data_IF_309972407707
#
_entry.id   IF_309972407707
#
_cell.length_a   1.000
_cell.length_b   1.000
_cell.length_c   1.000
_cell.angle_alpha   90.00
_cell.angle_beta   90.00
_cell.angle_gamma   90.00
#
_symmetry.space_group_name_H-M   'P 1'
#
loop_
_entity.id
_entity.type
_entity.pdbx_description
1 polymer ?
#
# COMPACT_ATOMS: atom_id res chain seq x y z
N UNK A 1 -0.68 20.36 8.37
CA UNK A 1 0.18 20.35 7.05
C UNK A 1 -0.38 20.09 5.84
N UNK A 2 0.29 20.58 4.88
CA UNK A 2 -0.47 21.33 3.43
C UNK A 2 -0.57 19.41 3.26
N UNK A 3 -0.51 18.13 3.82
CA UNK A 3 -0.45 17.24 3.07
C UNK A 3 -1.26 15.86 3.95
N UNK A 4 -1.65 16.07 5.20
CA UNK A 4 -2.41 15.93 6.18
C UNK A 4 -3.68 15.06 5.27
N UNK A 5 -4.43 16.19 4.71
CA UNK A 5 -5.60 15.78 3.78
C UNK A 5 -5.49 15.08 2.73
N UNK A 6 -4.56 14.95 2.12
CA UNK A 6 -3.89 14.33 1.19
C UNK A 6 -3.47 12.96 1.55
N UNK A 7 -3.04 12.59 2.84
CA UNK A 7 -2.51 11.47 3.40
C UNK A 7 -3.45 10.59 3.56
N UNK A 8 -5.09 11.43 4.12
CA UNK A 8 -6.15 10.91 4.37
C UNK A 8 -7.14 10.01 3.30
N UNK A 9 -7.28 11.23 2.62
CA UNK A 9 -7.67 10.94 0.89
C UNK A 9 -7.58 9.73 0.45
N UNK A 10 -6.25 9.54 0.31
CA UNK A 10 -5.04 8.16 -0.29
C UNK A 10 -5.25 7.49 0.44
N UNK A 11 -5.58 6.91 2.29
CA UNK A 11 -5.82 6.06 2.87
C UNK A 11 -7.35 5.68 2.94
N UNK A 12 -8.55 6.54 2.35
CA UNK A 12 -9.84 6.06 2.54
C UNK A 12 -9.89 5.73 0.98
N UNK A 13 -8.47 5.94 -0.21
CA UNK A 13 -9.32 5.09 -1.38
C UNK A 13 -8.34 3.42 -0.82
N UNK A 14 -7.48 3.19 -0.09
CA UNK A 14 -6.89 2.36 -0.26
C UNK A 14 -7.96 1.64 0.78
N UNK A 15 -8.41 1.99 1.66
CA UNK A 15 -9.40 1.49 2.62
C UNK A 15 -11.07 0.86 1.90
N UNK A 16 -11.34 1.53 0.69
CA UNK A 16 -12.32 1.22 -0.21
C UNK A 16 -11.95 0.13 -0.99
N UNK A 17 -11.01 -0.12 -1.43
CA UNK A 17 -10.36 -1.02 -2.34
C UNK A 17 -9.97 -2.58 -1.24
N UNK A 18 -9.36 -2.22 -0.32
CA UNK A 18 -8.74 -3.34 0.84
C UNK A 18 -10.64 -4.06 1.04
N UNK A 19 -11.27 -3.50 1.27
CA UNK A 19 -13.03 -3.69 1.81
C UNK A 19 -13.34 -4.49 -0.32
N UNK A 20 -13.05 -3.85 -0.38
CA UNK A 20 -13.80 -4.33 -2.21
C UNK A 20 -13.13 -5.88 -2.04
N UNK A 21 -11.76 -6.02 -2.48
CA UNK A 21 -11.23 -7.25 -2.31
C UNK A 21 -11.44 -8.68 -1.08
N UNK A 22 -11.70 -8.06 -0.18
CA UNK A 22 -12.43 -9.16 1.19
C UNK A 22 -13.76 -9.46 0.89
N UNK A 23 -14.61 -8.41 0.51
CA UNK A 23 -15.63 -8.29 0.69
C UNK A 23 -16.00 -9.54 -0.71
N UNK A 24 -15.53 -9.23 -1.89
CA UNK A 24 -15.93 -10.08 -2.91
C UNK A 24 -15.05 -11.48 -3.35
N UNK A 25 -14.06 -11.63 -2.26
CA UNK A 25 -13.22 -13.20 -2.03
C UNK A 25 -14.38 -13.88 -1.11
N UNK A 26 -14.80 -13.30 0.19
CA UNK A 26 -15.59 -13.69 0.95
C UNK A 26 -17.31 -14.39 0.78
N UNK A 27 -17.56 -13.71 -0.33
CA UNK A 27 -19.26 -13.54 -0.49
C UNK A 27 -19.48 -13.74 -2.08
N UNK A 28 -19.29 -13.33 -3.28
CA UNK A 28 -19.45 -13.16 -4.46
C UNK A 28 -18.93 -14.87 -4.84
N UNK A 29 -19.95 -15.22 -5.66
CA UNK A 29 -19.91 -17.00 -6.28
C UNK A 29 -20.48 -16.49 -7.72
N UNK A 30 -19.65 -16.96 -8.73
CA UNK A 30 -18.01 -17.96 -8.69
C UNK A 30 -16.93 -15.94 -8.55
N UNK A 31 -16.07 -16.32 -7.58
CA UNK A 31 -15.38 -15.16 -7.41
C UNK A 31 -14.77 -14.60 -9.09
N UNK A 32 -15.01 -13.17 -9.28
CA UNK A 32 -14.10 -12.50 -9.43
C UNK A 32 -12.60 -12.48 -10.07
N UNK A 33 -11.67 -13.29 -9.96
CA UNK A 33 -10.42 -13.64 -9.33
C UNK A 33 -9.87 -12.05 -9.61
N UNK A 34 -9.62 -11.63 -11.20
CA UNK A 34 -9.07 -10.89 -11.44
C UNK A 34 -9.39 -9.42 -11.06
N UNK A 35 -10.77 -9.52 -10.61
CA UNK A 35 -11.03 -8.05 -9.88
C UNK A 35 -10.35 -7.95 -8.52
N UNK A 36 -10.77 -9.11 -7.71
CA UNK A 36 -9.96 -9.51 -6.28
C UNK A 36 -8.55 -8.63 -6.57
N UNK A 37 -7.75 -9.87 -6.82
CA UNK A 37 -6.65 -9.09 -7.71
C UNK A 37 -5.73 -7.54 -7.71
N UNK A 38 -6.68 -7.15 -8.38
CA UNK A 38 -6.28 -5.90 -8.97
C UNK A 38 -6.50 -4.81 -7.27
N UNK A 39 -7.57 -5.57 -7.08
CA UNK A 39 -7.85 -4.40 -5.52
C UNK A 39 -7.33 -4.72 -4.64
N UNK A 40 -6.85 -5.81 -4.45
CA UNK A 40 -5.09 -6.22 -3.50
C UNK A 40 -4.03 -5.20 -4.13
N UNK A 41 -3.77 -4.98 -5.27
CA UNK A 41 -2.48 -4.40 -5.79
C UNK A 41 -2.95 -2.72 -5.48
N UNK A 42 -4.10 -2.47 -5.63
CA UNK A 42 -4.72 -1.16 -5.63
C UNK A 42 -4.64 -0.95 -4.46
N UNK A 43 -4.76 -1.39 -3.22
CA UNK A 43 -5.09 -0.64 -1.86
C UNK A 43 -3.90 -0.98 -1.65
N UNK A 44 -3.09 -2.00 -1.71
CA UNK A 44 -1.02 -1.58 -1.54
C UNK A 44 -0.22 -0.33 -2.13
N UNK A 45 -0.63 -0.35 -3.50
CA UNK A 45 -0.17 1.20 -4.48
C UNK A 45 -0.72 2.49 -3.37
N UNK A 46 -2.39 2.62 -3.27
CA UNK A 46 -2.29 3.71 -2.27
C UNK A 46 -2.25 3.63 -0.71
N UNK A 47 -2.06 2.94 -0.33
CA UNK A 47 -0.93 2.65 1.11
C UNK A 47 0.58 3.08 0.56
N UNK A 48 1.11 2.62 -0.30
CA UNK A 48 2.50 2.99 -0.17
C UNK A 48 2.64 4.59 -0.61
N UNK A 49 1.57 5.11 -1.49
CA UNK A 49 1.28 6.54 -2.00
C UNK A 49 1.14 7.75 -1.05
N UNK A 50 0.07 6.96 -0.24
CA UNK A 50 -0.31 7.96 1.39
C UNK A 50 1.03 7.82 1.87
N UNK A 51 1.93 6.86 2.33
CA UNK A 51 2.88 6.80 3.13
C UNK A 51 4.40 7.82 2.20
N UNK A 52 4.35 8.01 1.05
CA UNK A 52 5.04 8.84 0.33
C UNK A 52 5.16 10.13 0.89
N UNK A 53 3.46 10.59 0.63
CA UNK A 53 2.98 11.93 1.29
C UNK A 53 3.51 11.92 2.62
N UNK A 54 2.71 11.34 3.72
CA UNK A 54 3.30 10.86 4.69
C UNK A 54 4.43 11.27 5.23
N UNK A 55 5.73 11.55 4.44
CA UNK A 55 7.00 11.48 4.13
C UNK A 55 7.41 12.89 3.87
N UNK A 56 6.46 13.57 3.22
CA UNK A 56 6.82 15.17 2.46
C UNK A 56 7.41 14.60 0.90
N UNK A 57 7.44 12.84 0.58
CA UNK A 57 7.52 13.01 -0.68
C UNK A 57 6.72 13.05 -1.91
N UNK A 58 7.40 13.03 -3.31
CA UNK A 58 6.68 13.19 -4.49
C UNK A 58 6.37 12.09 -5.29
N UNK A 59 4.98 12.35 -5.06
CA UNK A 59 4.56 10.80 -5.70
C UNK A 59 4.22 10.95 -7.53
N UNK A 60 5.04 9.83 -7.44
CA UNK A 60 5.26 9.30 -8.84
C UNK A 60 4.09 8.88 -9.62
N UNK A 61 4.11 9.04 -10.72
CA UNK A 61 2.94 8.29 -11.76
C UNK A 61 3.15 7.15 -12.12
N UNK A 62 2.91 6.36 -11.10
CA UNK A 62 3.36 4.67 -11.49
C UNK A 62 2.24 3.82 -10.69
N UNK A 63 2.05 2.50 -11.15
CA UNK A 63 1.54 1.05 -10.60
C UNK A 63 2.65 0.58 -10.33
N UNK A 64 3.70 0.51 -10.35
CA UNK A 64 5.03 -0.50 -10.30
C UNK A 64 5.28 -0.16 -8.68
N UNK A 65 4.49 -1.14 -8.10
CA UNK A 65 4.80 -1.40 -6.28
C UNK A 65 6.56 -1.05 -5.73
N UNK A 66 7.21 -1.83 -6.42
CA UNK A 66 8.87 -1.55 -6.54
C UNK A 66 9.37 -0.45 -6.31
N UNK A 67 9.26 0.10 -7.54
CA UNK A 67 9.43 1.76 -7.58
C UNK A 67 8.88 2.43 -6.72
N UNK A 68 7.68 2.01 -6.02
CA UNK A 68 7.00 3.29 -4.54
C UNK A 68 8.06 2.70 -3.57
N UNK A 69 8.21 1.47 -3.46
CA UNK A 69 9.49 0.66 -2.34
C UNK A 69 10.74 1.38 -2.26
N UNK A 70 11.45 2.04 -3.68
CA UNK A 70 12.67 2.18 -3.88
C UNK A 70 12.45 3.75 -3.55
N UNK A 71 11.49 4.75 -3.87
CA UNK A 71 11.20 6.27 -3.22
C UNK A 71 10.84 5.99 -2.21
N UNK A 72 10.06 5.07 -1.02
CA UNK A 72 10.36 5.43 0.15
C UNK A 72 11.77 4.53 1.04
N UNK A 73 12.66 4.29 0.07
CA UNK A 73 13.73 3.60 1.14
C UNK A 73 14.65 4.65 1.56
N UNK A 74 14.33 5.84 1.23
CA UNK A 74 15.31 7.07 1.74
C UNK A 74 14.60 7.55 3.38
N UNK A 75 13.39 6.86 3.50
CA UNK A 75 12.85 6.80 4.86
C UNK A 75 12.68 5.93 5.97
N UNK A 76 12.14 4.56 5.33
CA UNK A 76 11.86 3.60 5.83
C UNK A 76 12.85 1.80 5.03
N UNK A 77 12.86 1.33 5.99
CA UNK A 77 13.65 -0.06 5.65
C UNK A 77 12.74 -1.09 5.20
N UNK A 78 12.54 -1.70 4.92
CA UNK A 78 11.31 -3.11 4.01
C UNK A 78 12.42 -4.11 4.71
N UNK A 79 11.51 -5.19 4.53
CA UNK A 79 11.86 -6.18 4.81
C UNK A 79 11.29 -7.46 4.02
N UNK A 80 12.58 -8.02 3.58
CA UNK A 80 12.46 -9.14 2.43
C UNK A 80 10.76 -9.42 1.86
N UNK A 81 9.83 -9.53 3.24
CA UNK A 81 8.78 -10.36 3.49
C UNK A 81 7.77 -9.16 2.25
N UNK A 82 7.76 -7.76 2.65
CA UNK A 82 7.39 -6.54 2.21
C UNK A 82 7.89 -6.49 0.79
N UNK A 83 9.47 -6.49 0.22
CA UNK A 83 9.51 -6.90 -0.97
C UNK A 83 8.92 -7.82 -1.88
N UNK A 84 8.98 -8.97 -1.44
CA UNK A 84 8.65 -9.87 -1.66
C UNK A 84 6.55 -9.88 -2.15
N UNK A 85 5.92 -9.05 -1.33
CA UNK A 85 4.53 -8.81 -1.62
C UNK A 85 4.34 -8.02 -2.49
N UNK A 86 5.66 -6.79 -2.54
CA UNK A 86 5.16 -5.56 -3.48
C UNK A 86 5.30 -6.07 -4.80
N UNK A 87 6.39 -7.15 -5.42
CA UNK A 87 6.63 -7.43 -6.18
C UNK A 87 5.34 -8.18 -7.04
N UNK A 88 4.93 -8.99 -6.14
CA UNK A 88 4.13 -10.18 -6.62
C UNK A 88 2.72 -9.44 -6.76
N UNK A 89 2.48 -8.72 -6.37
CA UNK A 89 0.95 -7.58 -6.36
C UNK A 89 1.54 -6.82 -7.66
N UNK A 90 2.28 -6.17 -7.92
CA UNK A 90 2.78 -5.49 -9.53
C UNK A 90 1.91 -5.82 -10.96
N UNK A 91 2.25 -6.66 -11.16
CA UNK A 91 1.30 -7.72 -12.04
C UNK A 91 -0.25 -6.90 -12.35
N UNK A 92 -1.24 -7.22 -11.13
CA UNK A 92 -1.83 -7.49 -10.94
C UNK A 92 -2.71 -5.98 -11.20
N UNK A 93 -2.16 -4.79 -10.97
CA UNK A 93 -2.25 -3.40 -11.40
C UNK A 93 -2.63 -3.57 -13.02
N UNK A 94 -2.30 -3.66 -13.94
CA UNK A 94 -1.50 -3.99 -15.28
C UNK A 94 -2.34 -4.97 -15.95
N UNK A 95 -1.46 -6.02 -15.66
CA UNK A 95 -1.56 -7.36 -16.45
C UNK A 95 -2.93 -8.20 -16.59
N UNK A 96 -3.34 -7.99 -15.79
CA UNK A 96 -4.92 -8.40 -15.65
C UNK A 96 -5.99 -8.41 -16.49
N UNK A 97 -5.83 -6.78 -17.22
CA UNK A 97 -6.89 -6.54 -18.18
C UNK A 97 -6.64 -7.47 -19.66
N UNK A 98 -5.67 -8.26 -19.70
CA UNK A 98 -5.41 -8.55 -20.87
C UNK A 98 -5.43 -10.35 -20.62
N UNK A 99 -6.57 -10.87 -21.03
CA UNK A 99 -6.67 -12.39 -20.73
C UNK A 99 -5.24 -13.32 -21.15
N UNK A 100 -4.83 -12.57 -21.79
CA UNK A 100 -3.94 -13.71 -22.35
C UNK A 100 -2.75 -13.56 -21.91
N UNK A 101 -2.42 -12.52 -20.60
CA UNK A 101 -0.88 -12.00 -19.84
C UNK A 101 -0.59 -12.74 -18.50
N UNK A 102 -2.17 -12.98 -17.64
CA UNK A 102 -2.00 -13.98 -16.97
C UNK A 102 -3.26 -14.94 -16.73
N UNK A 103 -2.95 -16.33 -16.18
CA UNK A 103 -4.02 -16.65 -16.00
C UNK A 103 -4.12 -17.14 -14.08
N UNK A 104 -5.21 -16.82 -13.66
CA UNK A 104 -5.77 -16.64 -12.68
C UNK A 104 -6.67 -17.65 -11.72
N UNK A 105 -6.23 -18.13 -10.27
CA UNK A 105 -6.82 -19.14 -9.93
C UNK A 105 -6.88 -18.36 -8.67
N UNK A 106 -7.53 -19.62 -7.92
CA UNK A 106 -8.05 -19.03 -6.37
C UNK A 106 -6.29 -19.14 -5.50
N UNK A 107 -5.32 -19.94 -5.83
CA UNK A 107 -4.44 -19.85 -5.12
C UNK A 107 -3.74 -18.80 -4.79
N UNK A 108 -3.70 -17.60 -6.35
CA UNK A 108 -3.14 -16.33 -6.74
C UNK A 108 -4.12 -15.42 -5.98
N UNK A 109 -5.51 -15.48 -5.83
CA UNK A 109 -6.23 -14.85 -4.89
C UNK A 109 -5.86 -14.89 -3.34
N UNK A 110 -6.02 -16.06 -3.11
CA UNK A 110 -5.71 -15.77 -1.56
C UNK A 110 -3.95 -15.37 -1.21
N UNK A 111 -2.80 -15.43 -2.26
CA UNK A 111 -1.86 -14.82 -2.30
C UNK A 111 -1.96 -13.45 -1.76
N UNK A 112 -2.50 -13.26 -3.21
CA UNK A 112 -2.89 -11.68 -3.25
C UNK A 112 -3.30 -10.68 -2.02
N UNK A 113 -4.66 -11.24 -1.41
CA UNK A 113 -5.20 -10.81 0.04
C UNK A 113 -3.96 -11.42 1.15
N UNK A 114 -2.96 -12.11 1.18
CA UNK A 114 -2.15 -12.38 2.22
C UNK A 114 -0.89 -11.04 1.83
N UNK A 115 -0.56 -10.97 0.48
CA UNK A 115 0.26 -10.04 0.52
C UNK A 115 -0.07 -8.47 0.39
N UNK A 116 -1.12 -8.38 -0.18
CA UNK A 116 -2.17 -6.94 0.48
C UNK A 116 -2.10 -6.81 1.95
N UNK A 117 -2.39 -7.26 2.61
CA UNK A 117 -2.25 -7.78 4.42
C UNK A 117 -1.16 -7.22 4.65
N UNK A 118 -0.06 -7.89 4.21
CA UNK A 118 1.16 -7.62 4.34
C UNK A 118 1.72 -6.24 4.61
N UNK A 119 1.27 -5.34 2.79
CA UNK A 119 1.69 -4.28 2.85
C UNK A 119 1.25 -3.29 3.70
N UNK A 120 -0.52 -3.55 3.89
CA UNK A 120 -1.17 -2.41 3.91
C UNK A 120 -0.94 -2.42 5.77
N UNK A 121 -0.80 -3.51 6.48
CA UNK A 121 -0.54 -3.66 8.08
C UNK A 121 0.25 -2.98 8.20
N UNK A 122 1.59 -3.15 7.23
CA UNK A 122 3.15 -2.65 7.37
C UNK A 122 3.04 -0.91 7.15
N UNK A 123 2.28 -0.88 6.31
CA UNK A 123 2.39 0.84 5.96
C UNK A 123 1.62 1.71 7.44
N UNK A 124 0.82 0.92 7.40
CA UNK A 124 -0.46 1.25 8.73
C UNK A 124 0.20 1.80 10.08
N UNK A 125 0.86 0.78 10.68
CA UNK A 125 1.95 1.06 11.86
C UNK A 125 3.09 1.71 11.20
N UNK A 126 3.65 2.52 10.14
CA UNK A 126 4.39 3.01 9.67
C UNK A 126 4.12 4.73 9.93
N UNK A 127 3.02 4.52 9.63
CA UNK A 127 1.78 6.05 9.66
C UNK A 127 1.61 6.65 11.30
N UNK A 128 1.58 5.30 12.02
CA UNK A 128 1.78 5.68 13.62
C UNK A 128 2.68 5.59 14.39
N UNK A 129 3.80 4.94 13.84
CA UNK A 129 4.79 5.80 14.73
C UNK A 129 5.62 7.09 14.21
N UNK A 130 4.89 7.55 13.00
CA UNK A 130 4.90 8.72 12.37
C UNK A 130 4.36 9.69 13.19
N UNK A 131 3.06 9.81 13.57
CA UNK A 131 2.26 10.39 14.73
C UNK A 131 2.79 10.49 16.15
N UNK A 132 3.73 9.40 16.44
CA UNK A 132 3.78 9.54 17.81
C UNK A 132 5.31 10.10 17.79
N UNK A 133 6.25 10.54 16.88
CA UNK A 133 7.37 11.18 17.03
C UNK A 133 7.07 12.39 17.17
N UNK A 134 7.82 13.28 18.21
CA UNK A 134 7.17 14.31 18.09
C UNK A 134 8.35 15.50 17.10
N UNK A 135 7.27 16.36 17.07
CA UNK A 135 8.82 17.42 15.81
C UNK A 135 9.79 17.84 16.68
N UNK A 136 11.11 17.69 15.92
CA UNK A 136 12.27 17.73 16.47
C UNK A 136 12.41 19.31 17.04
N UNK A 137 11.16 20.33 16.57
CA UNK A 137 11.55 21.48 17.46
C UNK A 137 11.05 22.24 18.65
N UNK A 138 10.59 20.82 19.47
CA UNK A 138 10.30 20.84 21.01
C UNK A 138 11.63 20.06 21.57
N UNK A 139 12.37 19.53 21.47
CA UNK A 139 13.77 19.22 22.38
C UNK A 139 15.01 19.99 22.26
N UNK A 140 14.87 21.37 21.17
CA UNK A 140 15.69 22.39 21.52
C UNK A 140 15.43 23.65 22.74
N UNK A 141 13.71 23.09 23.14
CA UNK A 141 13.79 24.58 24.17
C UNK A 141 13.97 23.81 25.64
N UNK A 142 14.15 22.95 25.77
CA UNK A 142 14.53 22.09 27.69
C UNK A 142 15.40 22.32 27.49
N UNK A 143 16.88 22.56 27.05
CA UNK A 143 18.40 23.15 27.54
C UNK A 143 18.90 24.65 27.48
N UNK A 144 17.67 25.60 28.16
CA UNK A 144 18.21 26.63 27.59
C UNK A 144 17.60 27.65 28.79
N UNK A 145 17.55 26.75 30.04
CA UNK A 145 17.20 27.48 31.69
C UNK A 145 17.93 27.31 32.51
#
# INVERSE_FOLDING_TARGET
>A
MKNEIDVKEWVRYADMDFLAANHLNEIQYPKPLEIICYHCQQAAEKMLKALIIAYDGELQKTHDLGLLTDELSEFVTFSENILNSVDALTPYGVKIRYPQELNIEESHVAKAISDMKTVYDFVKNKMEELKLSPPVEELNKENSV
#
